data_IF_793103040366
#
_entry.id   IF_793103040366
#
_cell.length_a   1.000
_cell.length_b   1.000
_cell.length_c   1.000
_cell.angle_alpha   90.00
_cell.angle_beta   90.00
_cell.angle_gamma   90.00
#
_symmetry.space_group_name_H-M   'P 1'
#
loop_
_entity.id
_entity.type
_entity.pdbx_description
1 polymer ?
#
# COMPACT_ATOMS: atom_id res chain seq x y z
N UNK A 1 -6.41 8.75 -13.21
CA UNK A 1 -5.95 9.10 -11.99
C UNK A 1 -6.95 9.28 -10.82
N UNK A 2 -7.24 7.93 -10.41
CA UNK A 2 -7.71 7.59 -9.06
C UNK A 2 -7.47 6.80 -8.62
N UNK A 3 -6.45 6.11 -8.15
CA UNK A 3 -5.64 5.58 -7.41
C UNK A 3 -4.89 6.69 -6.32
N UNK A 4 -4.87 6.02 -5.33
CA UNK A 4 -3.88 6.48 -4.20
C UNK A 4 -2.62 5.61 -3.99
N UNK A 5 -1.22 5.95 -3.84
CA UNK A 5 -0.83 5.29 -3.38
C UNK A 5 -0.16 5.65 -2.06
N UNK A 6 0.01 4.77 -1.34
CA UNK A 6 0.44 4.94 0.53
C UNK A 6 1.60 4.14 0.73
N UNK A 7 2.56 4.87 0.75
CA UNK A 7 4.09 4.46 0.74
C UNK A 7 4.13 3.51 2.38
N UNK A 8 4.59 2.39 2.02
CA UNK A 8 4.94 1.64 3.91
C UNK A 8 5.71 2.66 4.57
N UNK A 9 6.64 3.52 4.25
CA UNK A 9 6.93 4.70 5.27
C UNK A 9 6.22 5.51 6.35
N UNK A 10 4.92 5.74 5.57
CA UNK A 10 3.56 6.72 5.95
C UNK A 10 3.25 5.83 7.91
N UNK A 11 3.41 4.36 6.99
CA UNK A 11 2.68 3.52 8.13
C UNK A 11 3.58 3.32 9.60
N UNK A 12 5.06 2.54 8.88
CA UNK A 12 5.69 2.16 9.99
C UNK A 12 6.32 3.64 10.56
N UNK A 13 6.62 4.93 9.94
CA UNK A 13 7.04 6.10 10.33
C UNK A 13 5.60 6.84 11.39
N UNK A 14 5.02 6.83 11.33
CA UNK A 14 3.48 7.50 11.54
C UNK A 14 2.45 6.29 11.92
N UNK A 15 2.40 5.11 12.99
CA UNK A 15 1.85 4.27 13.41
C UNK A 15 0.51 5.33 14.48
N UNK A 16 -0.16 6.16 13.68
CA UNK A 16 -1.36 6.56 14.28
C UNK A 16 -2.36 6.96 13.08
N UNK A 17 -3.41 5.96 13.54
CA UNK A 17 -4.16 6.19 12.32
C UNK A 17 -5.35 7.07 12.25
N UNK A 18 -4.89 8.12 12.87
CA UNK A 18 -5.37 9.46 12.58
C UNK A 18 -4.68 10.54 11.03
N UNK A 19 -3.32 10.03 11.33
CA UNK A 19 -2.37 10.76 10.46
C UNK A 19 -2.57 10.04 9.06
N UNK A 20 -2.62 8.57 9.11
CA UNK A 20 -3.20 8.00 7.93
C UNK A 20 -4.33 8.24 6.89
N UNK A 21 -5.69 8.46 8.34
CA UNK A 21 -7.03 9.30 7.65
C UNK A 21 -6.53 10.35 6.77
N UNK A 22 -6.01 11.04 7.78
CA UNK A 22 -5.81 12.70 7.27
C UNK A 22 -4.93 12.97 6.19
N UNK A 23 -4.26 11.85 6.01
CA UNK A 23 -3.00 11.76 4.55
C UNK A 23 -4.33 11.18 3.36
N UNK A 24 -5.06 10.16 3.78
CA UNK A 24 -5.88 9.71 2.67
C UNK A 24 -6.77 11.03 2.36
N UNK A 25 -7.63 11.61 3.60
CA UNK A 25 -8.75 12.65 2.91
C UNK A 25 -7.55 13.90 2.15
N UNK A 26 -6.34 14.31 2.09
CA UNK A 26 -5.68 14.90 1.61
C UNK A 26 -5.30 14.42 0.22
N UNK A 27 -5.09 13.25 -0.60
CA UNK A 27 -4.80 12.56 -1.49
C UNK A 27 -6.36 12.63 -2.45
N UNK A 28 -7.37 12.17 -1.59
CA UNK A 28 -8.72 12.64 -1.96
C UNK A 28 -9.13 13.92 -2.47
N UNK A 29 -8.34 15.15 -1.60
CA UNK A 29 -8.41 16.29 -2.23
C UNK A 29 -7.78 16.66 -3.14
N UNK A 30 -7.08 15.95 -3.80
CA UNK A 30 -6.06 16.26 -4.69
C UNK A 30 -6.75 15.45 -6.01
N UNK A 31 -7.66 14.61 -5.69
CA UNK A 31 -8.26 13.70 -7.03
C UNK A 31 -9.45 14.33 -7.35
N UNK A 32 -10.12 15.02 -6.75
CA UNK A 32 -11.39 15.70 -6.49
C UNK A 32 -11.16 17.14 -7.09
N UNK A 33 -9.93 17.45 -6.79
CA UNK A 33 -9.10 18.74 -7.60
C UNK A 33 -9.14 18.64 -8.49
N UNK A 34 -8.72 17.49 -9.23
CA UNK A 34 -8.25 16.86 -10.32
C UNK A 34 -6.58 17.63 -11.02
N UNK A 35 -6.32 17.80 -9.28
CA UNK A 35 -4.58 18.37 -9.37
C UNK A 35 -3.49 17.66 -10.24
N UNK A 36 -3.77 16.58 -10.63
CA UNK A 36 -2.40 15.96 -11.55
C UNK A 36 -2.57 16.36 -12.73
N UNK A 37 -3.47 16.22 -13.50
CA UNK A 37 -4.22 16.53 -14.59
C UNK A 37 -3.91 18.38 -14.83
N UNK A 38 -4.43 19.04 -14.13
CA UNK A 38 -3.85 20.44 -13.80
C UNK A 38 -2.33 20.60 -13.35
N UNK A 39 -1.61 20.03 -13.15
CA UNK A 39 -0.50 20.15 -12.82
C UNK A 39 0.79 19.82 -14.21
N UNK A 40 0.12 18.66 -14.92
CA UNK A 40 0.55 18.10 -15.95
C UNK A 40 0.49 19.38 -17.18
N UNK A 41 -0.87 19.62 -17.03
CA UNK A 41 -1.23 21.22 -18.04
C UNK A 41 -0.39 22.23 -17.78
N UNK A 42 -0.05 22.49 -16.92
CA UNK A 42 0.70 24.07 -15.88
C UNK A 42 2.64 23.75 -16.58
N UNK A 43 2.80 22.81 -16.43
CA UNK A 43 4.12 22.13 -16.89
C UNK A 43 4.00 21.92 -18.24
N UNK A 44 3.31 21.40 -19.07
CA UNK A 44 3.50 21.77 -20.61
C UNK A 44 3.49 22.53 -20.70
N UNK A 45 2.74 23.55 -20.37
CA UNK A 45 2.54 25.34 -21.22
C UNK A 45 3.68 25.86 -20.74
N UNK A 46 4.40 25.76 -19.49
CA UNK A 46 5.74 26.45 -18.91
C UNK A 46 6.74 25.59 -20.00
N UNK A 47 6.59 24.49 -20.71
CA UNK A 47 7.57 24.35 -21.79
C UNK A 47 7.66 24.47 -22.90
N UNK A 48 6.44 25.09 -23.44
CA UNK A 48 6.12 25.50 -24.72
C UNK A 48 6.75 27.33 -24.32
N UNK A 49 6.38 27.83 -23.48
CA UNK A 49 6.78 29.53 -23.26
C UNK A 49 8.45 29.49 -22.77
N UNK A 50 9.21 28.11 -22.22
CA UNK A 50 10.23 27.90 -22.36
C UNK A 50 11.31 27.64 -23.47
N UNK A 51 10.25 26.81 -24.36
CA UNK A 51 11.45 26.94 -25.43
C UNK A 51 10.89 27.88 -26.91
N UNK A 52 9.65 28.26 -26.37
CA UNK A 52 9.69 30.09 -27.14
C UNK A 52 10.75 31.06 -26.29
N UNK A 53 10.86 31.34 -24.93
CA UNK A 53 12.15 31.95 -24.70
C UNK A 53 13.64 31.96 -25.14
N UNK A 54 13.81 30.38 -25.22
CA UNK A 54 14.84 29.69 -25.45
C UNK A 54 15.18 30.27 -26.87
N UNK A 55 14.45 29.73 -28.07
CA UNK A 55 14.44 30.59 -29.56
C UNK A 55 14.93 32.16 -29.85
N UNK A 56 14.07 32.64 -28.71
CA UNK A 56 14.08 34.46 -28.52
C UNK A 56 15.71 34.55 -27.78
N UNK A 57 15.62 33.95 -26.71
CA UNK A 57 17.56 34.02 -26.72
C UNK A 57 18.52 33.69 -27.58
N UNK A 58 18.39 32.45 -28.38
CA UNK A 58 19.26 32.29 -29.23
C UNK A 58 19.20 33.38 -30.58
N UNK A 59 18.32 34.38 -30.88
CA UNK A 59 17.30 35.64 -31.58
C UNK A 59 18.88 36.52 -31.61
N UNK A 60 18.58 36.77 -30.05
CA UNK A 60 19.42 37.62 -29.47
C UNK A 60 20.65 37.39 -29.01
N UNK A 61 21.03 36.55 -29.23
CA UNK A 61 22.35 36.03 -29.36
C UNK A 61 23.14 36.22 -29.86
N UNK A 62 22.67 35.73 -31.57
CA UNK A 62 22.84 36.02 -32.95
C UNK A 62 23.19 37.73 -32.94
N UNK A 63 22.21 38.27 -32.42
CA UNK A 63 22.21 39.81 -33.13
C UNK A 63 23.33 41.09 -32.57
N UNK A 64 24.41 39.92 -31.12
CA UNK A 64 25.41 40.05 -30.99
C UNK A 64 25.23 40.28 -29.49
N UNK A 65 24.39 40.11 -28.62
CA UNK A 65 24.04 40.12 -27.52
C UNK A 65 24.05 39.02 -26.82
N UNK A 66 24.80 38.02 -26.73
CA UNK A 66 24.96 36.95 -26.35
C UNK A 66 24.67 37.06 -24.64
N UNK A 67 25.20 37.48 -23.95
CA UNK A 67 24.79 37.79 -22.58
C UNK A 67 23.42 37.92 -22.12
N UNK A 68 22.75 39.38 -22.73
CA UNK A 68 21.27 39.21 -22.96
C UNK A 68 20.34 38.26 -23.07
N UNK A 69 20.91 37.35 -24.58
CA UNK A 69 20.20 36.10 -24.72
C UNK A 69 20.21 34.89 -23.25
N UNK A 70 21.41 34.92 -22.66
CA UNK A 70 21.96 33.92 -21.84
C UNK A 70 20.76 34.26 -20.67
N UNK A 71 20.95 35.55 -20.18
CA UNK A 71 20.46 36.22 -19.02
C UNK A 71 18.74 35.90 -18.94
N UNK A 72 17.93 36.13 -20.66
CA UNK A 72 16.53 35.76 -20.99
C UNK A 72 16.49 34.47 -20.95
N UNK A 73 17.29 32.88 -20.63
CA UNK A 73 16.92 31.74 -20.74
C UNK A 73 17.10 31.68 -19.47
N UNK A 74 17.81 31.87 -18.55
CA UNK A 74 18.27 31.51 -17.62
C UNK A 74 17.14 31.80 -16.37
N UNK A 75 16.72 33.67 -17.04
CA UNK A 75 15.31 34.05 -15.68
C UNK A 75 14.01 33.66 -16.49
N UNK A 76 14.09 32.88 -17.36
CA UNK A 76 12.69 31.68 -17.73
C UNK A 76 12.59 31.53 -17.16
N UNK A 77 13.76 30.08 -17.18
CA UNK A 77 13.93 28.82 -16.24
C UNK A 77 13.29 29.08 -14.65
N UNK A 78 14.02 30.19 -13.69
CA UNK A 78 13.77 30.38 -12.45
C UNK A 78 12.35 30.94 -12.79
N UNK A 79 11.85 31.52 -13.26
CA UNK A 79 10.56 32.39 -12.84
C UNK A 79 9.14 30.59 -13.07
N UNK A 80 9.65 29.88 -14.15
CA UNK A 80 8.85 28.84 -14.62
C UNK A 80 9.21 28.03 -13.43
N UNK A 81 10.12 27.85 -12.57
CA UNK A 81 10.25 26.86 -11.75
C UNK A 81 9.54 27.49 -10.29
N UNK A 82 9.55 29.04 -10.41
CA UNK A 82 8.77 29.87 -9.05
C UNK A 82 7.37 29.73 -9.09
N UNK A 83 7.16 29.57 -10.56
CA UNK A 83 5.54 29.65 -10.87
C UNK A 83 5.01 28.42 -10.72
N UNK A 84 6.01 27.30 -11.09
CA UNK A 84 5.66 25.76 -10.77
C UNK A 84 4.94 25.65 -8.86
N UNK A 85 6.12 25.85 -8.31
CA UNK A 85 5.46 26.02 -6.80
C UNK A 85 4.72 27.07 -6.55
N UNK A 86 4.51 27.99 -7.21
CA UNK A 86 3.05 28.25 -6.53
C UNK A 86 2.03 28.10 -6.97
N UNK A 87 1.77 27.35 -7.61
CA UNK A 87 0.59 26.77 -8.33
C UNK A 87 0.55 25.64 -7.22
N UNK A 88 1.36 24.53 -7.05
CA UNK A 88 1.88 23.77 -6.33
C UNK A 88 0.73 23.92 -4.75
N UNK A 89 1.61 25.30 -4.27
CA UNK A 89 1.10 25.64 -2.97
C UNK A 89 -0.72 25.49 -2.88
N UNK A 90 -0.84 25.74 -4.29
CA UNK A 90 -2.37 26.10 -4.45
C UNK A 90 -3.15 25.24 -4.36
N UNK A 91 -2.79 24.17 -5.08
CA UNK A 91 -3.29 22.81 -4.51
C UNK A 91 -2.99 22.09 -3.73
N UNK A 92 -2.13 22.59 -2.89
CA UNK A 92 -1.97 21.90 -1.60
C UNK A 92 -3.06 22.51 -0.42
N UNK A 93 -3.11 24.02 -0.33
CA UNK A 93 -4.11 25.10 0.25
C UNK A 93 -5.31 23.76 -0.07
N UNK A 94 -5.99 23.71 -1.76
CA UNK A 94 -7.16 23.15 -2.03
C UNK A 94 -7.57 21.68 -1.22
N UNK A 95 -6.36 21.03 -1.55
CA UNK A 95 -6.45 19.83 -0.55
C UNK A 95 -6.55 19.72 0.08
N UNK A 96 -6.20 20.75 1.05
CA UNK A 96 -6.17 20.75 2.88
C UNK A 96 -7.54 21.26 3.26
N UNK A 97 -8.41 21.99 2.49
CA UNK A 97 -9.26 22.60 2.63
C UNK A 97 -10.31 21.01 2.67
N UNK A 98 -10.30 20.54 1.64
CA UNK A 98 -11.14 19.60 1.23
C UNK A 98 -10.71 18.03 2.01
N UNK A 99 -9.79 18.00 2.26
CA UNK A 99 -9.76 17.09 3.55
C UNK A 99 -10.25 17.41 5.11
N UNK A 100 -10.18 18.89 4.82
CA UNK A 100 -11.16 19.31 6.56
C UNK A 100 -12.26 19.22 6.12
N UNK A 101 -12.85 19.23 5.13
CA UNK A 101 -14.55 19.00 4.80
C UNK A 101 -14.90 17.64 4.55
N UNK A 102 -13.85 16.86 4.38
CA UNK A 102 -14.07 15.04 4.17
C UNK A 102 -14.05 14.64 5.96
N UNK A 103 -12.98 15.48 6.15
CA UNK A 103 -12.73 14.62 7.99
C UNK A 103 -14.31 15.07 8.82
N UNK A 104 -14.27 16.26 8.66
CA UNK A 104 -15.91 16.89 9.19
C UNK A 104 -16.74 16.18 9.11
N UNK A 105 -17.21 15.88 7.90
CA UNK A 105 -18.51 15.50 7.42
C UNK A 105 -18.33 13.79 7.37
N UNK A 106 -17.15 13.37 7.53
CA UNK A 106 -16.93 11.76 8.70
C UNK A 106 -16.88 11.76 9.69
N UNK A 107 -17.12 12.74 10.74
CA UNK A 107 -16.97 12.97 12.27
C UNK A 107 -15.27 12.52 12.58
N UNK A 108 -14.73 13.11 11.64
CA UNK A 108 -13.31 12.89 12.17
C UNK A 108 -12.39 13.97 12.61
N UNK A 109 -11.63 14.03 13.24
CA UNK A 109 -10.51 14.93 13.73
C UNK A 109 -9.78 15.75 12.56
N UNK A 110 -9.02 16.57 12.41
CA UNK A 110 -8.21 17.02 11.37
C UNK A 110 -6.57 16.73 12.02
N UNK A 111 -6.62 16.58 13.47
CA UNK A 111 -5.63 16.26 14.36
C UNK A 111 -4.60 15.17 13.38
N UNK A 112 -4.84 14.22 12.71
CA UNK A 112 -3.76 13.89 12.60
C UNK A 112 -2.56 14.48 11.49
N UNK A 113 -3.40 15.69 10.41
CA UNK A 113 -2.57 16.30 9.41
C UNK A 113 -2.15 17.51 10.51
N UNK A 114 -2.55 17.85 11.60
CA UNK A 114 -1.72 18.51 12.08
C UNK A 114 -0.59 17.97 12.97
N UNK A 115 -0.49 16.49 13.44
CA UNK A 115 0.68 15.71 14.03
C UNK A 115 1.29 15.70 12.93
N UNK A 116 1.01 15.57 11.30
CA UNK A 116 1.89 14.62 10.43
C UNK A 116 2.85 16.28 9.96
N UNK A 117 2.37 17.18 9.77
CA UNK A 117 2.75 18.66 9.22
C UNK A 117 3.92 18.76 10.50
N UNK A 118 3.64 18.56 11.40
CA UNK A 118 3.86 19.26 12.76
C UNK A 118 5.68 18.19 12.65
N UNK A 119 5.59 16.80 12.30
CA UNK A 119 6.57 16.02 12.35
C UNK A 119 7.44 16.40 10.91
N UNK A 120 6.58 17.06 9.71
CA UNK A 120 7.61 16.71 8.49
C UNK A 120 8.31 18.55 8.81
N UNK A 121 7.71 19.32 9.54
CA UNK A 121 8.34 20.69 10.08
C UNK A 121 9.79 20.25 10.71
N UNK A 122 9.75 19.66 11.87
CA UNK A 122 10.85 19.00 12.61
C UNK A 122 11.56 18.45 11.68
N UNK A 123 11.15 17.45 10.93
CA UNK A 123 12.40 17.23 10.15
C UNK A 123 13.41 18.36 9.22
N UNK A 124 12.45 19.41 8.69
CA UNK A 124 12.70 20.21 7.50
C UNK A 124 14.08 21.05 9.16
N UNK A 125 14.02 21.46 9.87
CA UNK A 125 14.49 22.44 10.87
C UNK A 125 15.96 21.05 11.26
N UNK A 126 15.73 20.28 11.27
CA UNK A 126 17.02 19.19 10.95
C UNK A 126 18.05 19.39 10.22
N UNK A 127 17.39 19.59 8.95
CA UNK A 127 18.24 19.73 7.55
C UNK A 127 18.09 18.12 6.88
N UNK A 128 16.83 17.33 7.38
CA UNK A 128 16.97 15.77 7.11
C UNK A 128 15.87 15.87 5.86
N UNK A 129 16.19 15.74 4.38
CA UNK A 129 15.18 15.88 3.66
C UNK A 129 14.24 14.95 3.62
N UNK A 130 12.64 15.71 4.00
CA UNK A 130 11.83 14.42 3.75
C UNK A 130 11.28 14.23 2.23
N UNK A 131 11.23 13.31 1.48
CA UNK A 131 10.44 12.79 0.13
C UNK A 131 8.77 13.13 -0.04
N UNK A 132 8.02 13.14 1.35
CA UNK A 132 6.94 14.07 1.05
C UNK A 132 6.62 15.48 0.46
N UNK A 133 7.75 16.03 1.01
CA UNK A 133 7.65 17.81 0.79
C UNK A 133 8.25 17.59 -1.01
N UNK A 134 8.86 16.65 -1.97
CA UNK A 134 9.33 16.79 -2.93
C UNK A 134 8.01 16.73 -3.39
N UNK A 135 6.62 16.17 -3.18
CA UNK A 135 5.51 16.49 -3.94
C UNK A 135 4.45 17.36 -3.09
N UNK A 136 4.69 17.23 -2.32
CA UNK A 136 3.55 18.39 -1.12
C UNK A 136 4.39 19.38 -0.48
N UNK A 137 5.00 20.37 -1.25
CA UNK A 137 5.56 21.91 -0.17
C UNK A 137 4.34 22.16 0.77
N UNK A 138 5.48 22.11 2.09
CA UNK A 138 5.04 22.63 3.26
C UNK A 138 5.05 24.22 3.06
N UNK A 139 3.55 24.93 4.12
CA UNK A 139 3.96 26.19 4.31
C UNK A 139 3.47 26.22 5.36
N UNK A 140 4.05 27.19 6.36
CA UNK A 140 3.79 27.81 7.52
C UNK A 140 2.74 27.72 8.01
N UNK A 141 1.64 28.44 6.45
CA UNK A 141 0.51 28.67 7.02
C UNK A 141 -0.76 27.68 6.84
N UNK A 142 -0.51 26.66 6.37
CA UNK A 142 -0.86 25.16 6.60
C UNK A 142 -1.30 24.51 7.52
N UNK A 143 -0.22 24.40 7.91
CA UNK A 143 -0.14 24.02 9.85
C UNK A 143 -1.09 25.19 10.75
N UNK A 144 -0.82 26.28 10.21
CA UNK A 144 -1.49 27.58 11.17
C UNK A 144 -3.34 27.40 10.91
N UNK A 145 -3.75 27.20 9.57
CA UNK A 145 -5.07 26.91 9.29
C UNK A 145 -6.01 26.04 9.85
N UNK A 146 -4.76 24.70 9.75
CA UNK A 146 -5.76 23.31 10.41
C UNK A 146 -5.56 23.38 11.58
N UNK A 147 -4.45 24.31 12.72
CA UNK A 147 -5.06 24.70 14.04
C UNK A 147 -6.40 25.10 14.28
N UNK A 148 -5.97 26.75 13.88
CA UNK A 148 -7.29 27.31 14.05
C UNK A 148 -8.70 26.83 13.67
N UNK A 149 -8.81 25.59 12.63
CA UNK A 149 -10.04 24.97 12.32
C UNK A 149 -10.09 24.17 13.33
N UNK A 150 -9.20 23.06 13.80
CA UNK A 150 -9.62 22.20 15.23
C UNK A 150 -10.03 22.70 16.19
N UNK A 151 -9.83 23.85 16.57
CA UNK A 151 -10.15 24.70 17.81
C UNK A 151 -11.53 24.88 17.44
N UNK A 152 -11.95 25.13 16.88
CA UNK A 152 -13.36 25.41 16.51
C UNK A 152 -14.25 24.51 16.08
N UNK A 153 -13.73 23.63 15.69
CA UNK A 153 -14.18 21.97 14.97
C UNK A 153 -14.79 21.49 16.61
N UNK A 154 -16.13 20.61 15.98
CA UNK A 154 -16.49 19.63 17.09
C UNK A 154 -15.42 18.33 17.39
N UNK A 155 -14.92 17.87 16.63
CA UNK A 155 -14.25 16.83 16.46
C UNK A 155 -12.57 17.45 16.65
N UNK A 156 -12.04 17.75 18.06
CA UNK A 156 -10.98 18.31 18.34
C UNK A 156 -9.62 17.23 18.59
N UNK A 157 -10.57 16.43 19.22
CA UNK A 157 -9.04 14.64 19.69
C UNK A 157 -9.61 14.05 18.62
N UNK A 158 -8.77 13.12 18.70
CA UNK A 158 -9.23 11.58 17.83
C UNK A 158 -10.22 11.21 18.53
N UNK A 159 -11.12 10.29 17.37
CA UNK A 159 -12.02 9.84 17.50
C UNK A 159 -11.97 8.04 17.70
N UNK A 160 -10.90 7.90 17.36
CA UNK A 160 -10.27 6.43 17.16
C UNK A 160 -10.85 5.81 18.38
N UNK A 161 -11.33 4.42 18.41
CA UNK A 161 -10.77 3.80 19.80
C UNK A 161 -9.36 2.96 20.07
N UNK A 162 -9.32 2.94 21.12
CA UNK A 162 -7.97 2.36 21.76
C UNK A 162 -7.36 0.77 20.83
N UNK A 163 -8.57 0.17 20.34
CA UNK A 163 -8.49 -1.15 19.69
C UNK A 163 -8.07 -1.18 18.24
N UNK A 164 -8.90 -0.18 17.79
CA UNK A 164 -8.09 0.38 15.96
C UNK A 164 -6.73 0.93 16.35
N UNK A 165 -6.36 2.05 17.28
CA UNK A 165 -5.05 1.99 17.52
C UNK A 165 -3.90 1.24 17.56
N UNK A 166 -4.08 0.44 18.76
CA UNK A 166 -3.66 -1.18 19.12
C UNK A 166 -3.15 -1.82 17.80
N UNK A 167 -4.72 -2.05 16.88
CA UNK A 167 -4.07 -2.90 15.99
C UNK A 167 -3.74 -2.02 14.51
N UNK A 168 -3.28 -0.84 14.64
CA UNK A 168 -2.81 -0.31 13.51
C UNK A 168 -1.35 0.04 13.75
N UNK A 169 -1.06 -0.24 15.41
CA UNK A 169 0.09 0.11 15.71
C UNK A 169 0.68 -1.28 15.65
N UNK A 170 -0.11 -2.63 15.83
CA UNK A 170 0.60 -3.64 15.80
C UNK A 170 0.76 -4.14 13.82
N UNK A 171 0.18 -3.73 13.08
CA UNK A 171 -0.03 -3.75 11.66
C UNK A 171 1.28 -2.51 11.19
N UNK A 172 2.01 -1.75 11.62
CA UNK A 172 3.33 -1.25 11.50
C UNK A 172 3.91 -1.76 12.24
N UNK A 173 4.21 -2.41 13.09
CA UNK A 173 4.88 -3.03 13.73
C UNK A 173 5.58 -4.53 12.93
N UNK A 174 4.52 -5.02 12.47
CA UNK A 174 4.45 -6.43 11.61
C UNK A 174 5.15 -6.17 10.47
N UNK A 175 4.23 -4.89 9.61
CA UNK A 175 5.71 -4.66 8.36
C UNK A 175 6.85 -3.92 8.56
N UNK A 176 7.39 -3.41 9.43
CA UNK A 176 8.53 -2.72 10.13
C UNK A 176 9.54 -3.88 10.13
N UNK A 177 8.80 -5.32 10.96
CA UNK A 177 9.37 -6.38 11.60
C UNK A 177 9.92 -7.46 10.46
N UNK A 178 9.12 -7.51 9.64
CA UNK A 178 9.41 -7.95 8.16
C UNK A 178 10.18 -7.25 6.91
N UNK A 179 10.06 -5.96 7.03
CA UNK A 179 10.14 -5.07 5.87
C UNK A 179 12.00 -4.10 5.87
N UNK A 180 11.70 -3.93 6.81
CA UNK A 180 13.19 -3.28 7.80
C UNK A 180 14.75 -4.11 7.51
N UNK A 181 15.50 -3.33 7.33
CA UNK A 181 17.18 -4.07 8.20
C UNK A 181 16.54 -4.54 9.24
N UNK A 182 17.55 -5.23 9.45
CA UNK A 182 17.46 -6.08 10.86
C UNK A 182 17.80 -4.69 11.93
N UNK A 183 18.71 -4.14 12.27
CA UNK A 183 19.59 -3.41 12.74
C UNK A 183 18.37 -2.05 13.07
N UNK A 184 17.43 -1.18 12.02
CA UNK A 184 16.73 -0.53 11.77
C UNK A 184 15.18 -1.18 12.47
N UNK A 185 14.85 -2.70 12.67
CA UNK A 185 13.45 -2.62 13.54
C UNK A 185 13.35 -1.97 14.36
N UNK A 186 13.96 -1.72 15.20
CA UNK A 186 13.72 -0.86 16.52
C UNK A 186 14.00 0.39 16.51
N UNK A 187 14.54 1.07 15.76
CA UNK A 187 15.34 2.42 15.75
C UNK A 187 14.01 3.62 15.96
N UNK A 188 12.43 3.13 15.53
CA UNK A 188 11.34 3.85 15.75
C UNK A 188 10.61 4.06 16.98
N UNK A 189 9.71 5.15 17.74
CA UNK A 189 9.43 5.44 19.12
C UNK A 189 8.41 4.70 19.28
N UNK A 190 7.69 4.43 18.18
CA UNK A 190 6.36 3.17 18.95
C UNK A 190 7.03 1.89 19.31
N UNK A 191 8.29 1.01 18.42
CA UNK A 191 8.22 -0.27 19.13
C UNK A 191 8.86 -0.64 20.48
N UNK A 192 8.72 0.78 21.55
CA UNK A 192 8.58 0.72 23.08
C UNK A 192 7.42 0.38 23.52
N UNK A 193 6.25 0.97 22.89
CA UNK A 193 5.35 1.64 23.58
C UNK A 193 4.52 0.57 24.33
N UNK A 194 4.38 -0.71 23.91
CA UNK A 194 3.95 -2.19 25.11
C UNK A 194 4.90 -2.85 24.55
N UNK A 195 4.84 -3.54 25.88
CA UNK A 195 5.65 -5.02 25.82
C UNK A 195 5.22 -5.53 24.85
N UNK A 196 4.15 -6.17 24.71
CA UNK A 196 3.43 -6.75 23.68
C UNK A 196 3.81 -7.20 22.05
N UNK A 197 3.51 -5.94 21.67
CA UNK A 197 4.45 -4.86 20.14
C UNK A 197 5.69 -5.39 20.12
N UNK A 198 6.35 -5.17 21.59
CA UNK A 198 7.95 -5.38 21.06
C UNK A 198 8.50 -7.02 21.52
N UNK A 199 7.50 -7.47 21.96
CA UNK A 199 7.87 -9.09 21.92
C UNK A 199 7.19 -9.86 20.77
N UNK A 200 6.38 -9.43 19.80
CA UNK A 200 5.90 -9.46 18.26
C UNK A 200 6.33 -9.08 17.46
N UNK A 201 7.24 -7.97 17.43
CA UNK A 201 9.00 -7.54 16.62
C UNK A 201 9.64 -8.68 16.85
N UNK A 202 10.25 -8.76 17.84
CA UNK A 202 11.16 -9.99 18.14
C UNK A 202 10.84 -11.45 17.86
N UNK A 203 9.85 -11.97 17.56
CA UNK A 203 9.41 -13.54 17.32
C UNK A 203 10.18 -13.06 15.33
N UNK A 204 9.41 -11.88 15.32
CA UNK A 204 9.58 -12.06 13.35
C UNK A 204 11.36 -11.45 13.27
N UNK A 205 11.87 -11.01 13.83
CA UNK A 205 13.10 -10.72 13.50
C UNK A 205 14.19 -11.76 14.28
N UNK A 206 13.60 -12.48 15.61
CA UNK A 206 14.54 -14.01 15.49
C UNK A 206 14.10 -14.93 14.51
N UNK A 207 13.10 -14.91 13.74
CA UNK A 207 12.65 -16.05 12.71
C UNK A 207 13.84 -15.78 11.52
N UNK A 208 13.54 -14.20 11.38
CA UNK A 208 14.62 -13.47 10.23
C UNK A 208 16.09 -13.82 10.26
N UNK A 209 16.18 -13.84 11.54
CA UNK A 209 17.84 -14.08 12.12
C UNK A 209 18.09 -15.81 12.19
N UNK A 210 17.09 -16.68 11.77
CA UNK A 210 17.51 -18.62 11.55
C UNK A 210 17.37 -18.59 13.04
N UNK A 211 16.91 -17.89 14.00
CA UNK A 211 16.79 -18.39 15.48
C UNK A 211 15.18 -18.95 15.76
N UNK A 212 14.34 -19.73 15.05
CA UNK A 212 13.33 -20.69 14.98
C UNK A 212 12.67 -20.38 16.71
N UNK A 213 13.42 -21.35 17.47
CA UNK A 213 12.99 -21.61 18.98
C UNK A 213 13.01 -20.56 19.73
N UNK A 214 13.82 -19.25 19.33
CA UNK A 214 13.61 -18.30 20.09
C UNK A 214 12.77 -17.38 19.55
N UNK A 215 12.04 -17.23 18.06
CA UNK A 215 10.95 -17.00 17.46
C UNK A 215 9.53 -17.49 17.90
N UNK A 216 9.56 -19.01 17.95
CA UNK A 216 8.60 -19.42 18.52
C UNK A 216 8.72 -19.13 20.20
N UNK A 217 9.34 -19.06 21.03
CA UNK A 217 9.48 -18.59 22.82
C UNK A 217 8.97 -17.42 22.97
N UNK A 218 9.15 -16.48 21.79
CA UNK A 218 8.42 -14.62 21.88
C UNK A 218 6.65 -15.14 21.36
N UNK A 219 6.47 -15.73 20.21
CA UNK A 219 5.04 -15.67 19.73
C UNK A 219 3.99 -16.29 20.65
N UNK A 220 4.38 -17.73 21.66
CA UNK A 220 3.95 -18.44 22.36
C UNK A 220 3.72 -17.49 23.55
N UNK A 221 4.38 -17.00 24.22
CA UNK A 221 4.24 -16.03 25.36
C UNK A 221 3.40 -14.85 25.05
N UNK A 222 2.93 -14.23 23.57
CA UNK A 222 1.98 -13.87 23.42
C UNK A 222 0.59 -14.56 23.39
N UNK A 223 0.60 -15.35 22.83
CA UNK A 223 -0.80 -16.53 22.79
C UNK A 223 -0.89 -17.31 23.95
N UNK A 224 0.20 -16.99 25.06
CA UNK A 224 -0.46 -17.63 26.46
C UNK A 224 -0.79 -16.27 27.24
N UNK A 225 -0.49 -15.19 26.95
CA UNK A 225 -1.57 -13.96 27.48
C UNK A 225 -2.77 -13.72 26.51
N UNK A 226 -2.64 -14.23 25.28
CA UNK A 226 -4.12 -13.88 24.44
C UNK A 226 -4.19 -15.01 23.92
N UNK A 227 -4.82 -15.66 23.99
CA UNK A 227 -4.70 -16.75 23.48
C UNK A 227 -6.13 -17.26 22.89
N UNK A 228 -7.11 -16.25 22.78
CA UNK A 228 -8.43 -16.13 21.33
C UNK A 228 -7.54 -14.68 20.12
N UNK A 229 -6.38 -14.67 20.78
CA UNK A 229 -6.00 -13.63 19.66
C UNK A 229 -5.53 -14.26 17.88
N UNK A 230 -6.30 -13.73 17.15
CA UNK A 230 -6.05 -14.63 15.93
C UNK A 230 -4.57 -14.40 15.01
N UNK A 231 -4.20 -13.21 15.35
CA UNK A 231 -3.26 -12.83 14.40
C UNK A 231 -2.08 -13.15 15.32
N UNK A 232 -1.88 -14.01 16.29
CA UNK A 232 -0.66 -14.49 16.87
C UNK A 232 -0.56 -15.79 16.23
N UNK A 233 -1.89 -16.61 16.36
CA UNK A 233 -1.97 -18.06 15.67
C UNK A 233 -1.29 -18.03 14.18
N UNK A 234 -1.97 -16.66 13.56
CA UNK A 234 -1.57 -16.48 12.12
C UNK A 234 -0.38 -16.55 12.02
N UNK A 235 0.48 -15.72 12.45
CA UNK A 235 1.74 -15.36 12.84
C UNK A 235 2.54 -16.74 12.97
N UNK A 236 2.36 -17.31 13.90
CA UNK A 236 2.86 -18.62 14.36
C UNK A 236 2.83 -19.68 13.55
N UNK A 237 1.51 -19.92 12.87
CA UNK A 237 1.19 -20.81 11.98
C UNK A 237 2.11 -20.78 10.25
N UNK A 238 1.94 -19.12 10.18
CA UNK A 238 3.78 -18.79 9.02
C UNK A 238 4.89 -19.20 9.36
N UNK A 239 5.18 -18.96 10.53
CA UNK A 239 6.35 -19.07 11.12
C UNK A 239 6.81 -20.64 11.17
N UNK A 240 5.63 -21.67 11.17
CA UNK A 240 5.83 -22.84 11.19
C UNK A 240 5.94 -23.00 9.68
N UNK A 241 5.00 -22.95 8.64
CA UNK A 241 5.32 -22.85 7.53
C UNK A 241 6.54 -23.35 6.56
N UNK A 242 7.06 -21.61 6.83
CA UNK A 242 8.26 -21.18 6.54
C UNK A 242 9.57 -21.98 6.84
N UNK A 243 9.67 -22.32 8.08
CA UNK A 243 10.26 -23.30 8.99
C UNK A 243 10.39 -24.91 8.39
N UNK A 244 9.17 -25.13 7.51
CA UNK A 244 9.05 -26.19 6.76
C UNK A 244 8.33 -27.36 8.13
N UNK A 245 8.17 -27.17 9.49
CA UNK A 245 7.08 -27.82 10.21
C UNK A 245 5.70 -27.98 9.73
N UNK A 246 5.23 -28.98 10.41
CA UNK A 246 3.69 -29.44 9.94
C UNK A 246 2.66 -28.89 10.91
N UNK A 247 2.96 -28.14 11.70
CA UNK A 247 2.28 -27.59 12.67
C UNK A 247 1.46 -26.41 12.62
N UNK A 248 1.79 -26.04 11.27
CA UNK A 248 1.52 -24.65 10.48
C UNK A 248 -0.18 -24.68 10.33
N UNK A 249 -0.71 -25.64 9.82
CA UNK A 249 -1.97 -25.82 10.16
C UNK A 249 -3.08 -25.89 10.79
N UNK A 250 -2.36 -26.31 11.87
CA UNK A 250 -3.23 -26.34 13.73
C UNK A 250 -3.34 -24.52 13.90
N UNK A 251 -2.22 -24.37 13.60
CA UNK A 251 -2.48 -22.87 14.27
C UNK A 251 -3.47 -21.79 13.16
N UNK A 252 -3.20 -22.00 12.21
CA UNK A 252 -4.24 -21.37 11.18
C UNK A 252 -5.60 -21.71 11.17
N UNK A 253 -5.92 -23.14 11.58
CA UNK A 253 -7.29 -23.48 12.56
C UNK A 253 -7.94 -23.14 13.06
N UNK A 254 -6.97 -22.70 14.43
CA UNK A 254 -7.12 -21.70 15.48
C UNK A 254 -7.81 -20.42 15.34
N UNK A 255 -6.96 -19.44 14.33
CA UNK A 255 -6.93 -18.31 13.70
C UNK A 255 -8.01 -18.10 13.21
N UNK A 256 -8.93 -19.08 12.28
CA UNK A 256 -10.36 -19.03 11.69
C UNK A 256 -11.01 -19.11 12.46
N UNK A 257 -10.90 -19.77 13.41
CA UNK A 257 -11.99 -19.72 14.67
C UNK A 257 -13.08 -18.53 14.91
N UNK A 258 -11.63 -17.81 15.20
CA UNK A 258 -12.12 -16.31 15.95
C UNK A 258 -12.77 -15.48 14.55
N UNK A 259 -11.52 -15.48 13.40
CA UNK A 259 -12.07 -14.78 12.31
C UNK A 259 -12.30 -16.20 10.82
N UNK A 260 -13.70 -16.10 11.10
CA UNK A 260 -14.36 -17.47 10.41
C UNK A 260 -14.22 -16.52 8.84
N UNK A 261 -14.06 -15.29 8.38
CA UNK A 261 -13.79 -14.45 7.00
C UNK A 261 -12.66 -13.59 6.82
N UNK A 262 -11.68 -13.52 8.22
CA UNK A 262 -10.56 -12.54 7.92
C UNK A 262 -9.81 -13.62 6.03
N UNK A 263 -9.88 -12.48 5.70
CA UNK A 263 -8.96 -12.66 4.57
C UNK A 263 -7.68 -13.46 4.00
N UNK A 264 -6.74 -12.84 4.61
CA UNK A 264 -5.53 -13.41 5.08
C UNK A 264 -5.43 -14.34 5.89
N UNK A 265 -5.70 -14.92 7.10
CA UNK A 265 -5.77 -15.77 7.74
C UNK A 265 -6.51 -17.19 6.51
N UNK A 266 -7.74 -16.53 6.03
CA UNK A 266 -8.29 -18.05 5.27
C UNK A 266 -6.82 -18.06 4.04
N UNK A 267 -6.45 -17.19 3.40
CA UNK A 267 -5.39 -17.53 2.40
C UNK A 267 -4.18 -18.39 3.06
N UNK A 268 -3.61 -18.00 4.39
CA UNK A 268 -2.61 -18.48 4.86
C UNK A 268 -3.27 -20.04 5.02
N UNK A 269 -4.63 -20.13 5.97
CA UNK A 269 -4.86 -21.66 5.94
C UNK A 269 -4.86 -22.31 4.03
N UNK A 270 -5.52 -22.23 3.09
CA UNK A 270 -5.09 -22.44 2.22
C UNK A 270 -3.92 -22.93 1.57
N UNK A 271 -3.51 -21.85 1.44
CA UNK A 271 -1.63 -22.14 1.17
C UNK A 271 -0.94 -23.23 2.07
N UNK A 272 -1.10 -23.46 3.00
CA UNK A 272 -0.62 -24.29 4.41
C UNK A 272 -1.08 -25.55 3.77
N UNK A 273 -2.30 -25.64 3.77
CA UNK A 273 -3.84 -27.08 3.31
C UNK A 273 -3.20 -27.67 1.79
N UNK A 274 -2.92 -26.98 0.95
CA UNK A 274 -2.68 -27.17 -0.31
C UNK A 274 -1.04 -27.96 -0.57
N UNK A 275 -0.34 -26.75 -0.04
CA UNK A 275 1.51 -27.38 0.06
C UNK A 275 1.47 -28.78 1.03
N UNK A 276 0.66 -29.30 2.37
CA UNK A 276 1.02 -29.77 3.04
C UNK A 276 0.19 -30.89 2.26
N UNK A 277 -0.94 -30.87 1.40
CA UNK A 277 -1.86 -32.01 0.81
C UNK A 277 -1.82 -32.25 -0.39
N UNK A 278 -0.94 -31.59 -0.99
CA UNK A 278 -0.57 -31.94 -2.20
C UNK A 278 -0.45 -33.12 -2.81
N UNK A 279 -0.26 -34.31 -2.42
CA UNK A 279 -0.12 -35.20 -2.74
C UNK A 279 -1.59 -36.62 -2.29
N UNK A 280 -2.42 -35.64 -2.06
CA UNK A 280 -3.61 -35.75 -1.38
C UNK A 280 -4.87 -35.58 -2.14
N UNK A 281 -4.96 -35.46 -3.12
CA UNK A 281 -5.98 -34.77 -4.27
C UNK A 281 -7.44 -34.99 -3.29
N UNK A 282 -8.27 -35.82 -2.48
CA UNK A 282 -9.17 -35.64 -1.82
C UNK A 282 -9.16 -34.39 -0.56
N UNK A 283 -7.50 -34.26 -0.29
CA UNK A 283 -7.70 -33.10 0.86
C UNK A 283 -8.08 -31.92 0.39
N UNK A 284 -7.70 -31.38 -0.93
CA UNK A 284 -7.42 -30.38 -1.75
C UNK A 284 -8.97 -29.41 -1.64
N UNK A 285 -10.19 -30.04 -1.57
CA UNK A 285 -11.07 -29.61 -2.12
C UNK A 285 -11.41 -28.35 -1.29
N UNK A 286 -11.78 -28.62 0.20
CA UNK A 286 -11.63 -27.77 1.06
C UNK A 286 -10.85 -26.79 1.35
N UNK A 287 -9.37 -26.48 0.78
CA UNK A 287 -8.79 -25.58 0.37
C UNK A 287 -8.88 -24.93 -0.69
N UNK A 288 -9.20 -25.55 -1.41
CA UNK A 288 -9.49 -24.91 -2.75
C UNK A 288 -10.65 -23.89 -2.20
N UNK A 289 -11.93 -24.31 -1.81
CA UNK A 289 -13.23 -23.39 -1.61
C UNK A 289 -12.51 -22.18 -0.53
N UNK A 290 -11.20 -22.41 0.14
CA UNK A 290 -11.52 -21.36 1.20
C UNK A 290 -10.11 -20.32 -0.18
N UNK A 291 -9.87 -20.81 -1.17
CA UNK A 291 -9.17 -19.64 -1.98
C UNK A 291 -10.46 -19.09 -2.66
N UNK A 292 -11.84 -20.06 -3.28
CA UNK A 292 -12.50 -19.20 -4.17
C UNK A 292 -13.11 -17.98 -3.31
N UNK A 293 -13.26 -18.47 -1.39
CA UNK A 293 -13.64 -17.20 -0.80
C UNK A 293 -12.82 -15.72 -0.88
N UNK A 294 -11.35 -16.23 -0.96
CA UNK A 294 -10.75 -15.44 -0.94
C UNK A 294 -10.69 -14.63 -2.10
N UNK A 295 -10.74 -14.91 -3.27
CA UNK A 295 -11.24 -14.49 -4.70
C UNK A 295 -12.40 -13.56 -4.86
N UNK A 296 -13.78 -14.27 -4.17
CA UNK A 296 -14.54 -13.45 -3.99
C UNK A 296 -14.43 -12.11 -3.48
N UNK A 297 -13.45 -12.04 -2.21
CA UNK A 297 -13.38 -10.63 -1.79
C UNK A 297 -12.40 -9.86 -2.45
N UNK A 298 -11.09 -10.52 -2.88
CA UNK A 298 -10.13 -9.82 -3.50
C UNK A 298 -9.85 -11.08 -4.70
N UNK A 299 -10.69 -10.15 -5.94
CA UNK A 299 -10.13 -11.28 -7.56
C UNK A 299 -8.70 -10.89 -7.99
N UNK A 300 -8.27 -9.66 -7.41
CA UNK A 300 -6.73 -9.61 -7.82
C UNK A 300 -5.85 -10.28 -6.84
N UNK A 301 -5.93 -11.09 -5.99
CA UNK A 301 -5.13 -11.93 -4.79
C UNK A 301 -4.19 -12.69 -6.12
N UNK A 302 -3.29 -11.73 -6.56
CA UNK A 302 -1.96 -12.73 -7.53
C UNK A 302 -1.73 -14.62 -6.55
N UNK A 303 -1.75 -13.91 -5.13
CA UNK A 303 -1.12 -15.45 -4.64
C UNK A 303 -2.16 -16.29 -4.35
N UNK A 304 -3.27 -16.00 -3.92
CA UNK A 304 -4.94 -16.97 -3.91
C UNK A 304 -4.62 -17.90 -5.65
N UNK A 305 -5.15 -16.38 -6.57
CA UNK A 305 -4.84 -17.25 -8.34
C UNK A 305 -4.33 -18.34 -8.31
N UNK A 306 -2.41 -17.95 -7.99
CA UNK A 306 -1.35 -19.03 -8.18
C UNK A 306 -1.73 -20.49 -7.16
N UNK A 307 -2.23 -20.27 -6.20
CA UNK A 307 -2.69 -21.74 -5.53
C UNK A 307 -3.94 -22.39 -6.05
N UNK A 308 -4.59 -21.81 -6.62
CA UNK A 308 -5.44 -22.11 -7.26
C UNK A 308 -5.18 -22.86 -8.66
N UNK A 309 -4.19 -22.27 -9.47
CA UNK A 309 -3.56 -23.02 -10.82
C UNK A 309 -2.89 -24.40 -9.89
N UNK A 310 -2.01 -24.27 -9.11
CA UNK A 310 -1.50 -25.59 -8.62
C UNK A 310 -2.78 -26.56 -8.26
N UNK A 311 -4.23 -26.23 -7.88
CA UNK A 311 -5.22 -26.77 -7.25
C UNK A 311 -5.38 -27.59 -8.75
N UNK A 312 -5.97 -26.44 -9.83
CA UNK A 312 -6.18 -27.50 -11.04
C UNK A 312 -5.33 -28.01 -11.63
N UNK A 313 -4.15 -27.74 -11.45
CA UNK A 313 -3.04 -28.12 -12.32
C UNK A 313 -3.15 -30.07 -11.73
N UNK A 314 -3.10 -30.18 -9.80
CA UNK A 314 -3.09 -31.29 -10.07
C UNK A 314 -4.14 -32.22 -9.90
N UNK A 315 -5.96 -31.53 -10.00
CA UNK A 315 -7.06 -31.95 -10.20
C UNK A 315 -6.87 -32.65 -11.46
N UNK A 316 -5.88 -32.21 -12.52
CA UNK A 316 -6.09 -32.71 -14.04
C UNK A 316 -7.33 -31.37 -15.29
N UNK A 317 -7.22 -29.97 -14.46
CA UNK A 317 -8.56 -29.07 -14.94
C UNK A 317 -7.83 -28.05 -15.76
N UNK A 318 -6.60 -28.86 -16.41
CA UNK A 318 -5.99 -27.95 -17.53
C UNK A 318 -6.27 -26.60 -18.05
N UNK A 319 -7.67 -26.59 -18.42
CA UNK A 319 -7.93 -25.01 -18.71
C UNK A 319 -8.47 -23.92 -17.32
N UNK A 320 -9.09 -24.55 -16.18
CA UNK A 320 -9.04 -23.84 -15.40
C UNK A 320 -7.39 -23.15 -14.54
N UNK A 321 -6.44 -24.22 -14.94
CA UNK A 321 -5.32 -23.71 -14.68
C UNK A 321 -4.59 -23.11 -15.14
N UNK A 322 -4.69 -22.35 -16.96
CA UNK A 322 -4.40 -21.89 -17.80
C UNK A 322 -5.04 -20.91 -17.35
N UNK A 323 -6.50 -20.58 -16.83
CA UNK A 323 -7.55 -19.81 -16.78
C UNK A 323 -6.60 -18.57 -15.82
N UNK A 324 -5.95 -19.52 -14.33
CA UNK A 324 -5.55 -18.77 -13.64
C UNK A 324 -4.24 -18.22 -13.80
N UNK A 325 -3.55 -18.74 -14.70
CA UNK A 325 -2.02 -18.41 -15.29
C UNK A 325 -2.25 -17.02 -16.12
N UNK A 326 -3.43 -17.03 -16.95
CA UNK A 326 -3.71 -16.10 -17.22
C UNK A 326 -4.38 -14.22 -16.94
N UNK A 327 -4.72 -14.64 -15.59
CA UNK A 327 -5.34 -13.98 -14.88
C UNK A 327 -3.84 -13.22 -14.17
N UNK A 328 -2.74 -13.79 -13.57
CA UNK A 328 -2.15 -13.94 -12.77
C UNK A 328 -0.57 -13.36 -13.57
N UNK A 329 -0.50 -13.12 -14.89
CA UNK A 329 -0.08 -12.19 -16.38
C UNK A 329 -0.53 -11.33 -16.33
N UNK A 330 -2.12 -11.30 -16.23
CA UNK A 330 -2.77 -9.91 -16.99
C UNK A 330 -2.30 -8.84 -15.16
N UNK A 331 -2.49 -8.94 -14.39
CA UNK A 331 -2.79 -8.52 -13.30
C UNK A 331 -0.88 -8.11 -12.71
N UNK A 332 -0.08 -9.13 -13.32
CA UNK A 332 1.28 -8.63 -12.97
C UNK A 332 2.00 -7.63 -14.45
N UNK A 333 0.49 -7.33 -15.69
CA UNK A 333 1.15 -6.54 -16.59
C UNK A 333 1.84 -7.31 -17.49
N UNK A 334 2.04 -8.66 -17.87
CA UNK A 334 2.35 -9.43 -18.42
C UNK A 334 1.59 -9.44 -19.76
N UNK A 335 0.96 -8.51 -20.81
CA UNK A 335 -0.09 -8.91 -21.65
C UNK A 335 0.13 -9.95 -22.21
N UNK A 336 1.25 -10.05 -22.84
CA UNK A 336 1.77 -11.05 -23.74
C UNK A 336 1.64 -12.17 -22.86
N UNK A 337 1.80 -12.58 -22.03
CA UNK A 337 1.49 -13.80 -21.65
C UNK A 337 0.17 -14.16 -21.16
N UNK A 338 -0.62 -13.47 -20.50
CA UNK A 338 -1.66 -13.31 -20.13
C UNK A 338 -2.57 -13.53 -21.38
N UNK A 339 -2.23 -13.21 -22.49
CA UNK A 339 -3.26 -13.50 -24.18
C UNK A 339 -2.73 -14.49 -24.03
N UNK A 340 -1.41 -15.00 -24.28
CA UNK A 340 -0.93 -16.71 -24.76
C UNK A 340 -1.68 -17.96 -24.05
N UNK A 341 -1.75 -17.55 -22.56
CA UNK A 341 -2.37 -18.38 -21.33
C UNK A 341 -4.05 -18.65 -21.85
N UNK A 342 -4.88 -17.36 -21.92
CA UNK A 342 -6.27 -17.15 -22.27
C UNK A 342 -6.62 -17.65 -23.25
N UNK A 343 -5.54 -17.79 -24.08
CA UNK A 343 -6.03 -18.76 -25.58
C UNK A 343 -6.02 -20.54 -25.50
N UNK A 344 -5.13 -20.61 -24.51
CA UNK A 344 -4.93 -21.79 -24.10
C UNK A 344 -5.58 -22.13 -23.31
N UNK A 345 -6.60 -21.74 -21.98
CA UNK A 345 -7.71 -21.49 -21.46
C UNK A 345 -8.42 -22.04 -22.29
N UNK A 346 -8.96 -21.17 -23.29
CA UNK A 346 -10.18 -20.97 -24.15
C UNK A 346 -10.38 -22.04 -24.89
N UNK A 347 -9.26 -22.91 -25.66
CA UNK A 347 -9.16 -23.90 -25.98
C UNK A 347 -9.73 -25.21 -25.14
N UNK A 348 -9.05 -25.37 -24.34
CA UNK A 348 -9.54 -26.41 -23.07
C UNK A 348 -10.52 -26.64 -22.34
N UNK A 349 -11.04 -25.50 -22.05
CA UNK A 349 -12.81 -25.41 -21.05
C UNK A 349 -13.80 -25.62 -22.59
N UNK A 350 -14.74 -26.00 -21.49
CA UNK A 350 -15.89 -26.26 -22.11
C UNK A 350 -16.24 -25.46 -22.88
N UNK A 351 -17.19 -25.36 -24.24
CA UNK A 351 -17.68 -24.02 -24.74
C UNK A 351 -18.85 -23.58 -23.94
N UNK A 352 -18.82 -21.99 -23.78
CA UNK A 352 -19.95 -21.59 -22.92
C UNK A 352 -20.13 -21.45 -21.57
N UNK A 353 -18.92 -22.44 -20.87
CA UNK A 353 -18.80 -22.21 -19.43
C UNK A 353 -18.62 -20.52 -19.12
N UNK A 354 -18.45 -20.62 -17.51
CA UNK A 354 -18.18 -18.92 -17.71
C UNK A 354 -16.43 -18.83 -17.30
N UNK A 355 -15.72 -19.95 -17.17
CA UNK A 355 -14.42 -20.18 -17.43
C UNK A 355 -13.99 -19.57 -18.78
N UNK A 356 -14.57 -20.06 -19.83
CA UNK A 356 -14.53 -19.67 -21.22
C UNK A 356 -14.99 -18.66 -21.80
N UNK A 357 -16.25 -17.93 -21.04
CA UNK A 357 -16.30 -16.07 -21.03
C UNK A 357 -15.43 -15.69 -20.75
N UNK A 358 -14.64 -15.61 -19.30
CA UNK A 358 -13.88 -15.07 -18.59
C UNK A 358 -12.58 -15.46 -19.69
N UNK A 359 -12.01 -16.15 -20.62
CA UNK A 359 -10.73 -16.40 -21.17
C UNK A 359 -11.16 -15.31 -22.24
N UNK A 360 -12.18 -14.88 -22.76
CA UNK A 360 -12.19 -14.07 -23.77
C UNK A 360 -12.49 -12.82 -23.69
N UNK A 361 -12.85 -12.47 -22.03
CA UNK A 361 -12.77 -11.32 -21.87
C UNK A 361 -11.57 -10.95 -21.53
N UNK A 362 -10.09 -11.67 -21.00
CA UNK A 362 -8.89 -11.28 -21.14
C UNK A 362 -8.19 -11.31 -22.59
N UNK A 363 -8.97 -11.96 -23.50
CA UNK A 363 -8.42 -11.95 -24.68
C UNK A 363 -8.98 -10.60 -25.45
N UNK A 364 -9.66 -10.08 -25.14
CA UNK A 364 -10.50 -8.36 -25.65
C UNK A 364 -9.91 -7.47 -25.28
N UNK A 365 -9.18 -7.76 -23.48
CA UNK A 365 -8.71 -6.99 -23.04
C UNK A 365 -7.16 -6.29 -23.34
N UNK A 366 -6.72 -7.62 -24.32
CA UNK A 366 -5.45 -7.80 -24.19
C UNK A 366 -5.03 -7.58 -25.35
N UNK A 367 -5.86 -7.28 -26.61
CA UNK A 367 -6.03 -7.08 -27.86
C UNK A 367 -5.11 -5.68 -28.20
#
# INVERSE_FOLDING_TARGET
GNKIFINTGLIINHPDPDILRGIIAHEIGHILGRHVVRNQEIIENYQKASIGATALGLVAAMSGSADAGMAVVLGGSHFARRSIYAYSRTFESSADQTAIRLLEKSSHSVIGLIKFFEQVRKLQATGIDNPYESTHPLSNDRVTILKSFNKRSKFQLSQNHDDIVHKYQRSSAKLAAFTLEIDNIFKHSYVTQTKDITTYMNAIKSFRMGSFDDSLNYINQLIIKHPDDPYYHELKGQLYFEAGKGDALVEYKIAIETRPDDELILLGKAIVGITKHIDRPGYLEQFHKDLERVLQKNPDSVLALHYNAIYYNKMGMVGEGYLSAALIALKSGRIADARKMASAAKNALAKKSVDWYRAGDILAATE
#
